data_IF_066979326902
#
_entry.id   IF_066979326902
#
_cell.length_a   1.000
_cell.length_b   1.000
_cell.length_c   1.000
_cell.angle_alpha   90.00
_cell.angle_beta   90.00
_cell.angle_gamma   90.00
#
_symmetry.space_group_name_H-M   'P 1'
#
loop_
_entity.id
_entity.type
_entity.pdbx_description
1 polymer ?
#
# COMPACT_ATOMS: atom_id res chain seq x y z
N UNK A 1 -4.83 -21.54 -37.25
CA UNK A 1 -4.76 -20.43 -37.31
C UNK A 1 -5.35 -20.27 -35.83
N UNK A 2 -6.10 -21.16 -35.45
CA UNK A 2 -6.72 -21.25 -33.95
C UNK A 2 -5.75 -20.45 -32.62
N UNK A 3 -4.72 -21.29 -33.18
CA UNK A 3 -3.80 -21.65 -31.56
C UNK A 3 -2.88 -20.18 -31.72
N UNK A 4 -2.72 -19.18 -32.98
CA UNK A 4 -1.81 -18.03 -33.04
C UNK A 4 -2.86 -16.77 -32.29
N UNK A 5 -4.51 -17.12 -32.68
CA UNK A 5 -5.32 -16.08 -32.02
C UNK A 5 -5.76 -15.99 -30.74
N UNK A 6 -5.41 -17.43 -30.18
CA UNK A 6 -5.47 -17.68 -28.60
C UNK A 6 -4.48 -17.10 -28.07
N UNK A 7 -3.00 -17.46 -28.45
CA UNK A 7 -1.53 -16.67 -27.67
C UNK A 7 -1.77 -15.49 -28.37
N UNK A 8 -2.19 -14.74 -28.73
CA UNK A 8 -2.74 -13.42 -29.05
C UNK A 8 -3.35 -12.68 -28.21
N UNK A 9 -4.72 -13.56 -27.72
CA UNK A 9 -5.03 -13.09 -27.29
C UNK A 9 -4.59 -12.67 -25.53
N UNK A 10 -4.19 -14.05 -25.67
CA UNK A 10 -3.10 -14.36 -24.15
C UNK A 10 -2.18 -13.44 -23.92
N UNK A 11 -1.29 -12.80 -24.97
CA UNK A 11 -0.46 -12.10 -25.08
C UNK A 11 -0.81 -10.49 -24.81
N UNK A 12 -2.25 -10.72 -25.28
CA UNK A 12 -2.94 -8.79 -25.13
C UNK A 12 -3.73 -8.88 -23.40
N UNK A 13 -4.01 -10.33 -23.00
CA UNK A 13 -4.94 -10.29 -21.65
C UNK A 13 -3.31 -10.01 -20.51
N UNK A 14 -2.21 -10.04 -20.67
CA UNK A 14 -1.04 -9.97 -19.68
C UNK A 14 -1.05 -8.58 -20.37
N UNK A 15 -0.73 -7.98 -20.93
CA UNK A 15 -0.34 -6.97 -21.51
C UNK A 15 -1.44 -5.91 -21.16
N UNK A 16 -2.82 -6.58 -21.04
CA UNK A 16 -3.74 -5.54 -20.46
C UNK A 16 -3.66 -5.84 -18.88
N UNK A 17 -3.50 -6.45 -18.29
CA UNK A 17 -3.15 -6.70 -16.81
C UNK A 17 -1.93 -5.97 -16.57
N UNK A 18 -0.84 -6.31 -17.38
CA UNK A 18 0.49 -5.15 -17.00
C UNK A 18 0.61 -3.71 -17.19
N UNK A 19 -0.89 -3.49 -18.15
CA UNK A 19 -1.10 -2.01 -18.47
C UNK A 19 -2.05 -1.35 -17.28
N UNK A 20 -2.85 -1.95 -16.97
CA UNK A 20 -3.41 -1.63 -15.47
C UNK A 20 -2.77 -1.81 -14.88
N UNK A 21 -1.33 -2.44 -14.24
CA UNK A 21 -0.59 -2.48 -13.27
C UNK A 21 0.29 -1.44 -13.08
N UNK A 22 0.33 -0.49 -13.91
CA UNK A 22 1.44 0.21 -13.26
C UNK A 22 0.51 2.08 -13.54
N UNK A 23 -0.33 2.15 -12.56
CA UNK A 23 -0.89 3.27 -11.88
C UNK A 23 0.07 4.01 -11.20
N UNK A 24 0.77 4.99 -11.38
CA UNK A 24 1.46 5.41 -10.07
C UNK A 24 0.70 5.53 -9.44
N UNK A 25 1.53 5.90 -8.12
CA UNK A 25 0.63 5.29 -6.92
C UNK A 25 0.56 6.82 -6.15
N UNK A 26 1.18 7.80 -6.85
CA UNK A 26 0.83 9.14 -6.21
C UNK A 26 -0.23 10.22 -6.76
N UNK A 27 -1.14 9.82 -7.12
CA UNK A 27 -2.42 11.10 -7.47
C UNK A 27 -2.99 10.36 -6.15
N UNK A 28 -2.68 10.76 -4.58
CA UNK A 28 -3.37 11.11 -3.80
C UNK A 28 -5.11 12.14 -3.91
N UNK A 29 -6.05 11.79 -3.58
CA UNK A 29 -6.81 12.60 -4.15
C UNK A 29 -6.92 14.18 -2.95
N UNK A 30 -6.69 13.50 -2.06
CA UNK A 30 -6.53 14.79 -1.05
C UNK A 30 -7.78 14.11 -0.14
N UNK A 31 -8.36 13.17 -0.31
CA UNK A 31 -9.77 13.03 1.03
C UNK A 31 -9.11 11.82 1.42
N UNK A 32 -8.80 12.42 2.27
CA UNK A 32 -8.29 11.86 3.57
C UNK A 32 -8.38 10.09 4.06
N UNK A 33 -9.81 10.69 3.60
CA UNK A 33 -10.37 9.19 4.66
C UNK A 33 -9.95 8.17 3.35
N UNK A 34 -10.73 8.54 2.03
CA UNK A 34 -10.73 7.63 0.76
C UNK A 34 -9.07 7.85 1.02
N UNK A 35 -8.32 8.00 0.98
CA UNK A 35 -6.70 8.11 0.86
C UNK A 35 -6.22 7.20 1.46
N UNK A 36 -6.47 7.13 2.81
CA UNK A 36 -5.93 6.22 3.35
C UNK A 36 -6.38 4.92 3.60
N UNK A 37 -8.06 4.94 3.42
CA UNK A 37 -8.76 3.43 3.17
C UNK A 37 -7.82 2.51 1.91
N UNK A 38 -7.64 3.16 1.13
CA UNK A 38 -7.26 3.04 -0.51
C UNK A 38 -5.35 2.58 -0.02
N UNK A 39 -4.61 3.14 0.74
CA UNK A 39 -3.52 2.31 1.24
C UNK A 39 -3.61 1.69 1.92
N UNK A 40 -4.40 1.70 3.06
CA UNK A 40 -4.55 0.44 4.43
C UNK A 40 -4.91 -0.69 3.14
N UNK A 41 -5.62 -0.92 1.84
CA UNK A 41 -5.62 -2.01 1.01
C UNK A 41 -4.47 -2.52 0.50
N UNK A 42 -3.88 -1.29 -0.48
CA UNK A 42 -2.59 -1.45 -0.98
C UNK A 42 -1.57 -2.40 -0.29
N UNK A 43 -1.35 -1.73 1.24
CA UNK A 43 -0.57 -2.31 1.95
C UNK A 43 -0.83 -3.58 2.65
N UNK A 44 -1.75 -4.23 2.70
CA UNK A 44 -2.47 -5.20 3.22
C UNK A 44 -1.87 -6.34 1.80
N UNK A 45 -2.12 -5.96 0.63
CA UNK A 45 -2.15 -6.36 -0.18
C UNK A 45 -0.19 -6.92 -0.68
N UNK A 46 0.15 -5.70 -0.77
CA UNK A 46 1.85 -6.02 -0.61
C UNK A 46 2.48 -7.19 0.37
N UNK A 47 1.66 -6.96 1.74
CA UNK A 47 2.59 -8.10 2.66
C UNK A 47 1.80 -9.50 2.47
N UNK A 48 0.80 -9.49 1.77
CA UNK A 48 0.70 -10.87 1.23
C UNK A 48 0.83 -11.36 -0.22
N UNK A 49 1.57 -10.57 -1.00
CA UNK A 49 2.42 -11.44 -2.18
C UNK A 49 3.60 -12.08 -1.63
N UNK A 50 3.61 -13.74 -2.36
CA UNK A 50 4.92 -14.03 -2.61
C UNK A 50 6.03 -13.93 -2.67
N UNK A 51 6.71 -14.57 -1.60
CA UNK A 51 8.14 -14.42 -1.33
C UNK A 51 9.00 -14.57 -2.11
N UNK A 52 9.98 -13.93 -2.32
CA UNK A 52 10.99 -13.71 -3.99
C UNK A 52 10.73 -13.68 -5.38
N UNK A 53 9.75 -12.37 -5.00
CA UNK A 53 9.16 -12.44 -7.12
C UNK A 53 9.81 -10.68 -6.40
N UNK A 54 10.38 -10.82 -8.00
CA UNK A 54 10.32 -9.18 -8.39
C UNK A 54 9.18 -8.32 -8.34
N UNK A 55 7.84 -8.73 -8.29
CA UNK A 55 7.15 -8.10 -7.67
C UNK A 55 6.72 -7.98 -6.54
N UNK A 56 6.92 -8.72 -5.58
CA UNK A 56 7.29 -7.84 -4.26
C UNK A 56 8.08 -6.52 -4.02
N UNK A 57 9.67 -7.28 -4.32
CA UNK A 57 10.22 -5.96 -4.38
C UNK A 57 9.91 -4.51 -4.88
N UNK A 58 9.09 -4.57 -6.35
CA UNK A 58 8.54 -3.15 -6.61
C UNK A 58 7.31 -2.76 -6.12
N UNK A 59 6.56 -4.14 -5.41
CA UNK A 59 5.62 -3.51 -4.38
C UNK A 59 6.04 -2.69 -2.92
N UNK A 60 7.45 -2.90 -2.75
CA UNK A 60 7.73 -2.82 -1.51
C UNK A 60 8.76 -1.03 -1.53
N UNK A 61 8.88 -1.02 -3.03
CA UNK A 61 9.45 0.14 -3.25
C UNK A 61 8.21 1.32 -3.71
N UNK A 62 7.23 1.03 -4.47
CA UNK A 62 6.03 1.65 -4.45
C UNK A 62 5.57 1.75 -2.96
N UNK A 63 5.22 0.84 -1.76
CA UNK A 63 4.79 1.12 -0.33
C UNK A 63 5.50 2.56 -0.36
N UNK A 64 7.40 2.35 -0.19
CA UNK A 64 7.84 3.50 0.83
C UNK A 64 7.61 4.41 0.06
N UNK A 65 7.39 4.60 -1.40
CA UNK A 65 7.12 5.71 -2.01
C UNK A 65 5.82 6.63 -1.66
N UNK A 66 4.54 5.77 -1.49
CA UNK A 66 3.30 6.23 -1.11
C UNK A 66 3.14 6.27 0.56
N UNK A 67 4.27 6.24 1.29
CA UNK A 67 4.57 6.32 2.48
C UNK A 67 5.01 7.49 2.65
N UNK A 68 5.56 7.91 2.06
CA UNK A 68 6.14 9.44 2.14
C UNK A 68 5.89 10.24 1.44
N UNK A 69 4.58 9.91 0.44
CA UNK A 69 4.30 10.78 -0.21
C UNK A 69 2.74 11.33 0.46
N UNK A 70 2.06 10.22 1.24
CA UNK A 70 1.09 9.77 2.00
C UNK A 70 1.27 11.35 3.70
N UNK A 71 2.55 11.10 4.10
CA UNK A 71 2.63 11.60 5.16
C UNK A 71 3.38 12.96 4.70
N UNK A 72 4.07 12.86 4.10
CA UNK A 72 4.41 14.85 3.06
C UNK A 72 2.78 15.79 3.16
N UNK A 73 1.98 14.60 2.55
CA UNK A 73 1.02 15.60 2.02
C UNK A 73 -0.10 15.80 3.17
N UNK A 74 -0.44 14.81 4.05
CA UNK A 74 -1.08 15.07 5.24
C UNK A 74 -0.72 15.82 6.69
N UNK A 75 0.73 15.60 6.50
CA UNK A 75 1.22 16.52 7.90
C UNK A 75 1.35 18.03 8.22
N UNK A 76 1.06 18.29 6.74
CA UNK A 76 1.16 20.21 6.65
C UNK A 76 -0.19 20.26 6.78
N UNK A 77 -1.88 19.12 6.70
CA UNK A 77 -2.83 19.83 6.78
C UNK A 77 -3.28 19.75 8.77
N UNK A 78 -2.99 20.89 9.18
CA UNK A 78 -3.49 20.90 10.54
C UNK A 78 -4.69 20.06 11.47
N UNK A 79 -5.95 20.03 10.32
CA UNK A 79 -7.10 19.43 10.65
C UNK A 79 -6.87 18.09 10.93
N UNK A 80 -5.77 17.58 9.43
CA UNK A 80 -5.33 15.68 9.55
C UNK A 80 -4.45 15.60 10.90
N UNK A 81 -3.49 16.30 10.47
CA UNK A 81 -1.92 16.39 11.56
C UNK A 81 -2.37 16.24 13.05
N UNK A 82 -3.15 16.69 13.97
CA UNK A 82 -3.86 16.05 14.89
C UNK A 82 -5.34 14.76 14.84
N UNK A 83 -5.54 14.29 14.12
CA UNK A 83 -6.29 13.11 13.79
C UNK A 83 -5.80 12.13 14.86
N UNK A 84 -6.18 11.37 15.63
CA UNK A 84 -5.75 9.88 16.26
C UNK A 84 -5.61 8.72 14.77
N UNK A 85 -6.15 8.96 13.91
CA UNK A 85 -6.42 8.03 13.13
C UNK A 85 -4.92 8.38 11.96
N UNK A 86 -4.96 9.31 11.98
CA UNK A 86 -3.55 9.90 11.44
C UNK A 86 -2.00 9.69 12.37
N UNK A 87 -2.20 9.46 13.28
CA UNK A 87 -0.50 9.40 14.01
C UNK A 87 -1.01 7.84 14.28
N UNK A 88 -1.63 6.86 14.31
CA UNK A 88 -1.48 5.47 14.73
C UNK A 88 -1.41 4.96 12.93
N UNK A 89 -1.97 5.62 11.68
CA UNK A 89 -1.33 5.52 10.62
C UNK A 89 -0.07 5.52 10.39
N UNK A 90 0.49 6.98 11.07
CA UNK A 90 2.37 7.19 11.00
C UNK A 90 3.06 6.01 11.94
N UNK A 91 2.14 5.65 12.55
CA UNK A 91 3.04 4.74 13.71
C UNK A 91 3.40 3.32 12.81
N UNK A 92 2.12 2.95 12.43
CA UNK A 92 2.28 1.73 11.19
C UNK A 92 3.20 1.70 9.95
N UNK A 93 2.78 2.92 9.51
CA UNK A 93 4.02 3.06 8.56
C UNK A 93 5.88 3.11 8.52
N UNK A 94 5.52 4.06 9.72
CA UNK A 94 7.10 3.54 10.40
C UNK A 94 7.74 2.65 10.24
N UNK A 95 6.80 1.63 11.22
CA UNK A 95 7.08 0.52 11.34
C UNK A 95 7.64 -0.16 10.00
N UNK A 96 6.58 -0.45 9.07
CA UNK A 96 6.94 -0.95 7.66
C UNK A 96 7.63 -0.84 6.97
N UNK A 97 8.38 0.38 6.94
CA UNK A 97 9.12 1.27 5.80
C UNK A 97 10.65 0.90 7.04
N UNK A 98 10.19 0.40 8.23
CA UNK A 98 11.74 0.39 9.00
C UNK A 98 11.88 -0.94 8.69
N UNK A 99 11.05 -2.00 8.75
CA UNK A 99 11.44 -3.46 8.50
C UNK A 99 11.66 -3.28 7.35
N UNK A 100 11.06 -2.82 5.89
CA UNK A 100 12.07 -3.00 4.67
C UNK A 100 13.09 -2.14 4.39
N UNK A 101 13.62 -1.43 5.15
CA UNK A 101 14.69 -0.52 5.23
C UNK A 101 16.13 -1.57 5.32
N UNK A 102 15.47 -1.66 6.84
CA UNK A 102 16.62 -2.93 7.35
C UNK A 102 17.00 -4.39 6.91
N UNK A 103 15.49 -4.54 6.04
CA UNK A 103 15.48 -6.53 6.05
C UNK A 103 14.61 -6.55 4.37
N UNK A 104 15.16 -5.95 3.54
CA UNK A 104 14.44 -5.87 2.34
C UNK A 104 14.17 -6.98 1.35
N UNK A 105 14.95 -8.08 1.47
CA UNK A 105 14.93 -9.41 1.15
C UNK A 105 14.15 -10.50 2.13
N UNK A 106 13.61 -10.10 3.22
CA UNK A 106 13.22 -11.01 4.72
C UNK A 106 11.60 -10.47 4.84
N UNK A 107 10.51 -11.97 4.95
CA UNK A 107 9.51 -11.49 5.08
C UNK A 107 9.07 -10.89 6.16
N UNK A 108 7.79 -9.85 6.35
CA UNK A 108 7.37 -9.07 7.21
C UNK A 108 7.46 -10.02 8.24
N UNK A 109 7.49 -10.27 9.46
CA UNK A 109 7.46 -10.94 10.68
C UNK A 109 5.85 -10.87 11.23
N UNK A 110 5.18 -12.25 11.42
CA UNK A 110 3.80 -12.50 11.47
C UNK A 110 3.75 -11.75 13.05
N UNK A 111 4.17 -11.42 13.80
CA UNK A 111 4.27 -10.22 15.08
C UNK A 111 3.93 -9.22 14.53
N UNK A 112 4.58 -7.94 13.48
CA UNK A 112 4.81 -7.02 13.08
C UNK A 112 3.21 -7.12 11.91
N UNK A 113 3.30 -8.01 11.59
CA UNK A 113 1.77 -8.25 10.29
C UNK A 113 0.50 -7.87 11.51
N UNK A 114 0.29 -8.88 12.39
CA UNK A 114 -0.67 -8.80 13.34
C UNK A 114 -1.24 -7.51 14.61
N UNK A 115 0.29 -7.05 14.03
CA UNK A 115 0.25 -5.48 14.91
C UNK A 115 -0.30 -4.27 13.95
N UNK A 116 -0.08 -4.18 12.58
CA UNK A 116 -0.13 -3.23 11.74
C UNK A 116 -1.50 -3.54 11.42
N UNK A 117 -2.20 -4.83 11.30
CA UNK A 117 -3.56 -5.55 11.02
C UNK A 117 -4.57 -4.73 12.12
N UNK A 118 -4.12 -4.67 13.39
CA UNK A 118 -4.63 -3.89 14.53
C UNK A 118 -4.94 -2.20 14.02
N UNK A 119 -3.53 -2.07 14.04
CA UNK A 119 -3.20 -0.07 13.71
C UNK A 119 -4.15 0.02 12.72
N UNK A 120 -4.42 -0.83 11.55
CA UNK A 120 -5.00 -0.30 10.10
C UNK A 120 -6.82 -0.70 10.67
N UNK A 121 -7.33 -1.62 11.40
CA UNK A 121 -8.29 -1.61 12.16
C UNK A 121 -8.77 -0.56 12.88
N UNK A 122 -8.03 0.07 13.84
CA UNK A 122 -8.46 0.84 14.47
C UNK A 122 -8.17 2.10 13.51
N UNK A 123 -7.41 2.25 12.91
CA UNK A 123 -7.39 3.87 11.79
C UNK A 123 -9.14 3.93 10.43
N UNK A 124 -9.49 2.26 10.43
CA UNK A 124 -10.82 2.00 9.31
C UNK A 124 -11.82 2.24 10.51
N UNK A 125 -11.96 1.94 12.04
CA UNK A 125 -13.00 2.68 12.58
C UNK A 125 -12.86 3.87 12.88
N UNK A 126 -11.78 4.69 13.23
CA UNK A 126 -11.30 6.34 13.14
C UNK A 126 -12.37 7.07 12.24
N UNK A 127 -11.76 6.48 10.79
CA UNK A 127 -12.59 7.32 9.80
C UNK A 127 -14.11 7.19 9.93
N UNK A 128 -14.53 5.67 9.90
CA UNK A 128 -15.90 5.18 9.81
C UNK A 128 -16.42 6.25 11.30
N UNK A 129 -15.88 6.66 11.95
CA UNK A 129 -16.52 7.77 13.14
C UNK A 129 -16.13 9.27 13.37
N UNK A 130 -15.02 9.86 11.48
CA UNK A 130 -15.13 10.95 11.59
C UNK A 130 -13.78 11.59 12.09
N UNK A 131 -13.46 10.38 12.95
CA UNK A 131 -11.88 10.97 14.17
C UNK A 131 -10.91 10.80 13.51
#
# INVERSE_FOLDING_TARGET
MKRFISRLLALVLVCAIGLMGCSNPSTLSGNYSEDTLGLISSLRAAIELPENTEAKSEAQAIARQIINDYASRYRRDNSVANLPSFTTMRTALNSLAGHYSSYPNRPVPEKLKKRLEQEFRQVELALKRGV
#
